data_IF_140502640374
#
_entry.id   IF_140502640374
#
_cell.length_a   1.000
_cell.length_b   1.000
_cell.length_c   1.000
_cell.angle_alpha   90.00
_cell.angle_beta   90.00
_cell.angle_gamma   90.00
#
_symmetry.space_group_name_H-M   'P 1'
#
loop_
_entity.id
_entity.type
_entity.pdbx_description
1 polymer ?
#
# COMPACT_ATOMS: atom_id res chain seq x y z
N UNK A 1 -48.59 65.84 30.49
CA UNK A 1 -48.99 63.91 30.69
C UNK A 1 -46.99 63.62 29.78
N UNK A 2 -46.61 64.01 30.61
CA UNK A 2 -44.97 63.12 29.99
C UNK A 2 -45.12 62.11 30.59
N UNK A 3 -43.91 61.50 29.78
CA UNK A 3 -43.47 59.94 30.70
C UNK A 3 -43.36 59.03 28.92
N UNK A 4 -41.77 59.62 28.52
CA UNK A 4 -41.04 58.29 27.39
C UNK A 4 -41.04 57.46 28.37
N UNK A 5 -41.26 56.47 28.41
CA UNK A 5 -40.67 55.04 29.09
C UNK A 5 -39.38 54.66 28.12
N UNK A 6 -37.83 55.56 28.00
CA UNK A 6 -36.74 54.76 27.11
C UNK A 6 -35.97 53.89 28.17
N UNK A 7 -36.50 52.46 28.92
CA UNK A 7 -35.80 51.51 29.22
C UNK A 7 -34.18 51.63 28.79
N UNK A 8 -33.18 52.56 29.43
CA UNK A 8 -31.91 52.38 28.87
C UNK A 8 -31.43 50.67 29.31
N UNK A 9 -31.06 50.41 27.79
CA UNK A 9 -29.98 48.80 27.50
C UNK A 9 -28.87 49.52 28.79
N UNK A 10 -28.01 49.65 29.67
CA UNK A 10 -27.06 49.80 30.53
C UNK A 10 -25.95 48.75 29.85
N UNK A 11 -24.76 49.29 29.90
CA UNK A 11 -23.47 48.96 29.33
C UNK A 11 -23.05 47.56 29.77
N UNK A 12 -23.41 47.23 30.90
CA UNK A 12 -23.64 46.07 31.70
C UNK A 12 -23.79 44.46 30.89
N UNK A 13 -25.05 45.19 30.12
CA UNK A 13 -25.68 43.74 29.30
C UNK A 13 -25.26 43.45 28.15
N UNK A 14 -24.21 44.35 27.11
CA UNK A 14 -23.44 44.46 26.18
C UNK A 14 -22.45 43.71 26.31
N UNK A 15 -21.82 43.97 27.42
CA UNK A 15 -20.27 43.35 27.60
C UNK A 15 -20.30 41.80 28.32
N UNK A 16 -21.79 41.15 29.01
CA UNK A 16 -21.95 40.23 29.32
C UNK A 16 -22.48 39.18 27.82
N UNK A 17 -23.10 39.55 26.78
CA UNK A 17 -23.05 39.61 25.42
C UNK A 17 -21.91 39.11 24.94
N UNK A 18 -20.73 39.96 24.79
CA UNK A 18 -19.21 39.73 23.89
C UNK A 18 -18.53 38.76 24.78
N UNK A 19 -19.08 38.44 25.98
CA UNK A 19 -17.78 37.19 26.62
C UNK A 19 -18.51 36.12 26.37
N UNK A 20 -20.04 36.28 26.52
CA UNK A 20 -20.90 34.65 25.70
C UNK A 20 -20.25 34.81 24.10
N UNK A 21 -20.13 35.30 23.30
CA UNK A 21 -20.25 35.10 22.13
C UNK A 21 -18.12 34.92 21.98
N UNK A 22 -17.10 35.57 22.52
CA UNK A 22 -15.80 34.95 22.98
C UNK A 22 -15.91 33.69 23.22
N UNK A 23 -16.38 33.28 24.13
CA UNK A 23 -16.60 31.92 24.96
C UNK A 23 -16.73 30.87 23.70
N UNK A 24 -18.12 30.81 22.72
CA UNK A 24 -18.59 29.98 21.91
C UNK A 24 -17.18 29.92 20.81
N UNK A 25 -16.27 31.09 20.55
CA UNK A 25 -15.47 31.13 19.32
C UNK A 25 -14.84 30.25 19.89
N UNK A 26 -14.18 30.24 21.14
CA UNK A 26 -13.14 29.87 22.07
C UNK A 26 -13.05 28.45 21.80
N UNK A 27 -14.41 27.79 22.38
CA UNK A 27 -14.66 26.35 22.22
C UNK A 27 -15.43 25.93 21.10
N UNK A 28 -15.28 26.23 19.79
CA UNK A 28 -15.02 26.20 18.34
C UNK A 28 -14.16 26.18 18.00
N UNK A 29 -12.79 26.85 18.02
CA UNK A 29 -11.39 26.75 17.73
C UNK A 29 -10.49 25.60 18.37
N UNK A 30 -10.98 25.04 19.52
CA UNK A 30 -11.10 24.13 20.63
C UNK A 30 -11.25 22.73 19.93
N UNK A 31 -12.32 22.88 19.64
CA UNK A 31 -13.03 21.63 18.67
C UNK A 31 -12.17 21.62 17.29
N UNK A 32 -11.75 22.71 16.42
CA UNK A 32 -11.49 22.24 14.98
C UNK A 32 -9.80 22.44 15.52
N UNK A 33 -9.46 22.48 17.20
CA UNK A 33 -7.53 21.82 16.96
C UNK A 33 -7.76 20.50 17.54
N UNK A 34 -8.74 19.67 17.87
CA UNK A 34 -8.97 18.34 18.34
C UNK A 34 -9.27 17.47 17.04
N UNK A 35 -10.24 18.60 16.19
CA UNK A 35 -9.97 17.88 14.32
C UNK A 35 -8.87 17.71 13.86
N UNK A 36 -8.35 19.06 13.52
CA UNK A 36 -6.71 19.12 12.99
C UNK A 36 -5.66 17.75 13.51
N UNK A 37 -6.29 17.77 15.00
CA UNK A 37 -5.03 16.58 15.40
C UNK A 37 -5.64 15.10 14.74
N UNK A 38 -6.61 14.92 15.09
CA UNK A 38 -7.58 13.61 14.76
C UNK A 38 -7.00 13.49 12.82
N UNK A 39 -7.35 14.33 12.30
CA UNK A 39 -6.67 14.23 10.94
C UNK A 39 -5.60 13.86 10.81
N UNK A 40 -4.90 14.69 11.45
CA UNK A 40 -3.41 14.13 11.04
C UNK A 40 -3.09 12.92 11.55
N UNK A 41 -2.98 12.67 12.24
CA UNK A 41 -2.81 11.07 13.05
C UNK A 41 -3.20 9.92 11.86
N UNK A 42 -5.04 10.72 11.61
CA UNK A 42 -5.19 9.43 10.60
C UNK A 42 -4.11 9.49 9.17
N UNK A 43 -3.69 11.04 9.13
CA UNK A 43 -2.79 11.46 7.41
C UNK A 43 -1.63 10.01 8.24
N UNK A 44 -0.89 10.14 8.90
CA UNK A 44 0.38 9.48 9.37
C UNK A 44 0.11 8.13 9.88
N UNK A 45 -1.17 7.63 10.07
CA UNK A 45 -1.33 5.59 10.01
C UNK A 45 -1.71 5.82 8.24
N UNK A 46 -2.39 6.26 7.82
CA UNK A 46 -2.46 5.99 6.22
C UNK A 46 -1.10 5.86 5.65
N UNK A 47 -0.34 6.92 5.61
CA UNK A 47 1.40 6.53 5.01
C UNK A 47 1.68 5.57 5.58
N UNK A 48 1.92 5.24 6.63
CA UNK A 48 2.53 3.91 7.20
C UNK A 48 1.94 2.68 6.16
N UNK A 49 0.76 2.93 5.89
CA UNK A 49 -0.44 1.24 5.95
C UNK A 49 0.62 1.70 4.01
N UNK A 50 0.87 2.89 3.32
CA UNK A 50 0.78 3.08 1.96
C UNK A 50 2.11 2.42 2.02
N UNK A 51 3.24 2.82 2.78
CA UNK A 51 4.56 2.44 2.25
C UNK A 51 4.90 0.91 2.79
N UNK A 52 3.43 0.26 3.67
CA UNK A 52 3.61 -1.00 4.09
C UNK A 52 2.94 -1.91 2.69
N UNK A 53 1.82 -1.28 1.67
CA UNK A 53 1.59 -1.91 0.57
C UNK A 53 2.67 -2.05 -0.30
N UNK A 54 3.70 -0.69 -0.62
CA UNK A 54 4.52 -0.25 -1.24
C UNK A 54 5.54 -2.05 -1.22
N UNK A 55 6.13 -1.92 0.13
CA UNK A 55 7.15 -3.05 0.59
C UNK A 55 6.96 -4.18 0.13
N UNK A 56 5.51 -4.76 0.04
CA UNK A 56 4.68 -5.98 -0.03
C UNK A 56 4.74 -6.28 -1.97
N UNK A 57 4.09 -5.38 -2.17
CA UNK A 57 4.32 -4.93 -3.60
C UNK A 57 5.79 -5.60 -4.28
N UNK A 58 6.65 -4.77 -3.89
CA UNK A 58 8.17 -4.74 -3.93
C UNK A 58 8.78 -6.32 -3.65
N UNK A 59 8.46 -6.91 -2.49
CA UNK A 59 8.99 -7.78 -1.96
C UNK A 59 8.05 -9.22 -3.17
N UNK A 60 6.92 -8.92 -3.41
CA UNK A 60 6.29 -9.75 -4.41
C UNK A 60 7.13 -10.21 -6.07
N UNK A 61 7.16 -9.00 -6.59
CA UNK A 61 7.12 -8.65 -7.88
C UNK A 61 8.80 -9.57 -7.52
N UNK A 62 10.17 -9.05 -7.10
CA UNK A 62 10.88 -9.78 -6.25
C UNK A 62 10.99 -11.30 -6.37
N UNK A 63 10.28 -11.67 -6.11
CA UNK A 63 9.98 -13.05 -5.32
C UNK A 63 9.38 -13.67 -6.83
N UNK A 64 8.32 -13.11 -7.77
CA UNK A 64 7.91 -13.57 -8.86
C UNK A 64 9.10 -13.92 -9.85
N UNK A 65 10.29 -12.65 -9.94
CA UNK A 65 11.31 -12.79 -10.83
C UNK A 65 12.12 -13.80 -10.55
N UNK A 66 12.48 -14.48 -9.09
CA UNK A 66 13.04 -15.23 -8.98
C UNK A 66 12.55 -16.37 -9.49
N UNK A 67 11.32 -16.75 -9.89
CA UNK A 67 10.92 -17.87 -10.05
C UNK A 67 10.87 -18.09 -11.52
N UNK A 68 11.04 -16.54 -12.29
CA UNK A 68 10.81 -16.42 -13.53
C UNK A 68 12.24 -16.97 -14.15
N UNK A 69 13.05 -16.66 -13.66
CA UNK A 69 14.09 -16.93 -13.88
C UNK A 69 14.29 -18.61 -13.88
N UNK A 70 14.34 -18.83 -12.34
CA UNK A 70 14.27 -20.33 -12.17
C UNK A 70 13.61 -21.21 -13.03
N UNK A 71 12.23 -20.48 -13.81
CA UNK A 71 11.47 -21.67 -14.35
C UNK A 71 11.66 -21.71 -16.07
N UNK A 72 12.96 -20.58 -16.67
CA UNK A 72 13.17 -20.38 -17.92
C UNK A 72 14.49 -21.59 -17.85
N UNK A 73 15.05 -21.57 -16.87
CA UNK A 73 15.69 -22.81 -16.02
C UNK A 73 15.53 -24.09 -16.38
N UNK A 74 14.84 -24.46 -15.84
CA UNK A 74 14.02 -25.80 -15.81
C UNK A 74 13.29 -26.15 -17.07
N UNK A 75 13.05 -25.27 -17.99
CA UNK A 75 12.68 -25.19 -19.70
C UNK A 75 13.58 -25.81 -20.44
N UNK A 76 14.57 -25.02 -20.02
CA UNK A 76 15.57 -25.60 -21.17
C UNK A 76 16.19 -26.67 -20.80
N UNK A 77 16.09 -27.16 -19.77
CA UNK A 77 16.79 -28.66 -18.93
C UNK A 77 15.73 -29.77 -19.85
N UNK A 78 14.25 -29.40 -19.77
CA UNK A 78 13.21 -30.15 -19.95
C UNK A 78 13.26 -30.06 -21.29
N UNK A 79 13.27 -29.18 -21.92
CA UNK A 79 13.80 -29.01 -23.64
C UNK A 79 14.99 -30.03 -24.34
N UNK A 80 16.25 -30.01 -23.24
CA UNK A 80 17.59 -30.70 -23.74
C UNK A 80 17.18 -32.18 -23.13
N UNK A 81 16.39 -32.72 -22.01
CA UNK A 81 16.31 -34.15 -22.08
C UNK A 81 15.35 -34.57 -23.05
N UNK A 82 14.60 -34.09 -23.57
CA UNK A 82 13.47 -34.44 -24.71
C UNK A 82 14.17 -34.89 -26.08
N UNK A 83 14.91 -34.16 -26.02
CA UNK A 83 15.95 -33.81 -27.60
C UNK A 83 17.01 -35.21 -26.79
N UNK A 84 17.86 -35.26 -25.76
CA UNK A 84 18.20 -36.68 -25.85
C UNK A 84 17.34 -38.26 -26.28
N UNK A 85 16.18 -37.67 -24.96
CA UNK A 85 15.44 -38.68 -25.14
C UNK A 85 15.37 -39.19 -26.75
N UNK A 86 14.45 -38.12 -27.43
CA UNK A 86 14.16 -38.54 -28.82
C UNK A 86 15.69 -39.10 -29.97
N UNK A 87 16.80 -38.64 -29.56
CA UNK A 87 18.27 -39.14 -29.90
C UNK A 87 18.22 -40.88 -29.38
N UNK A 88 18.21 -41.09 -28.37
CA UNK A 88 18.18 -42.57 -27.98
C UNK A 88 17.10 -43.23 -28.29
N UNK A 89 15.98 -42.76 -28.46
CA UNK A 89 14.54 -43.27 -29.21
C UNK A 89 14.95 -43.62 -30.43
N UNK A 90 15.48 -43.04 -31.09
CA UNK A 90 15.79 -43.57 -32.95
C UNK A 90 17.11 -44.08 -32.94
N UNK A 91 18.14 -44.44 -32.20
CA UNK A 91 19.41 -45.27 -31.91
C UNK A 91 19.04 -46.14 -31.75
N UNK A 92 17.69 -46.74 -30.53
CA UNK A 92 17.04 -48.00 -30.08
C UNK A 92 16.60 -48.43 -31.42
N UNK A 93 15.89 -47.80 -32.28
CA UNK A 93 15.21 -48.42 -33.52
C UNK A 93 15.94 -48.57 -34.72
N UNK A 94 17.65 -48.03 -34.48
CA UNK A 94 18.48 -48.40 -35.66
C UNK A 94 18.99 -49.96 -35.16
N UNK A 95 19.51 -49.95 -34.14
CA UNK A 95 20.04 -51.24 -33.26
C UNK A 95 19.18 -52.36 -33.31
N UNK A 96 17.67 -52.12 -33.07
CA UNK A 96 16.93 -53.15 -32.98
C UNK A 96 16.82 -53.48 -34.69
N UNK A 97 16.78 -52.68 -35.90
CA UNK A 97 17.03 -52.75 -37.12
C UNK A 97 18.08 -53.38 -37.27
N UNK A 98 19.86 -53.49 -37.11
CA UNK A 98 20.91 -54.37 -36.99
C UNK A 98 20.84 -55.36 -36.68
N UNK A 99 20.21 -55.82 -35.32
CA UNK A 99 19.92 -56.86 -34.92
C UNK A 99 19.55 -57.77 -35.55
N UNK A 100 18.56 -57.10 -36.33
CA UNK A 100 17.16 -58.07 -36.84
C UNK A 100 18.03 -58.31 -38.27
N UNK A 101 18.40 -57.66 -38.95
CA UNK A 101 19.08 -58.08 -40.30
C UNK A 101 20.67 -58.95 -40.14
N UNK A 102 21.22 -59.17 -38.82
CA UNK A 102 22.54 -60.10 -38.82
C UNK A 102 22.13 -61.14 -38.12
N UNK A 103 20.39 -61.46 -37.46
CA UNK A 103 19.82 -62.65 -37.40
C UNK A 103 19.11 -63.31 -38.70
N UNK A 104 19.09 -62.33 -39.56
CA UNK A 104 18.57 -63.14 -41.47
C UNK A 104 20.19 -63.62 -42.40
N UNK A 105 21.21 -62.63 -41.77
CA UNK A 105 22.30 -62.88 -42.71
C UNK A 105 23.15 -64.27 -41.85
N UNK A 106 22.75 -64.70 -40.77
CA UNK A 106 23.72 -65.80 -40.04
C UNK A 106 23.43 -67.08 -40.07
N UNK A 107 23.13 -67.84 -41.28
CA UNK A 107 22.80 -68.69 -41.84
C UNK A 107 24.09 -69.70 -41.73
N UNK A 108 25.39 -68.57 -42.06
CA UNK A 108 26.66 -69.52 -42.59
C UNK A 108 27.35 -69.56 -41.49
N UNK A 109 27.70 -68.87 -40.38
CA UNK A 109 28.61 -68.60 -39.18
C UNK A 109 28.33 -69.36 -37.75
N UNK A 110 28.84 -70.57 -37.63
CA UNK A 110 28.49 -71.18 -36.23
C UNK A 110 29.58 -70.60 -35.10
N UNK A 111 29.91 -69.89 -35.06
CA UNK A 111 31.54 -69.49 -34.44
C UNK A 111 31.75 -67.77 -33.80
N UNK A 112 30.94 -67.25 -34.32
CA UNK A 112 31.07 -65.63 -34.30
C UNK A 112 29.93 -65.68 -33.08
N UNK A 113 28.76 -65.69 -33.37
CA UNK A 113 27.61 -65.10 -32.69
C UNK A 113 27.26 -64.52 -31.49
N UNK A 114 27.96 -65.04 -30.51
CA UNK A 114 28.26 -65.39 -28.94
C UNK A 114 28.62 -63.88 -28.33
N UNK A 115 30.00 -63.56 -28.90
CA UNK A 115 30.46 -62.26 -28.34
C UNK A 115 29.72 -61.18 -28.93
N UNK A 116 29.51 -60.71 -30.06
CA UNK A 116 28.37 -59.39 -30.83
C UNK A 116 27.43 -59.95 -30.37
N UNK A 117 26.49 -60.95 -30.11
CA UNK A 117 25.21 -60.98 -29.95
C UNK A 117 25.05 -60.79 -28.17
N UNK A 118 25.62 -60.93 -27.52
CA UNK A 118 26.26 -60.11 -26.11
C UNK A 118 26.13 -58.99 -26.14
N UNK A 119 27.33 -58.62 -26.73
CA UNK A 119 27.76 -57.08 -26.91
C UNK A 119 26.55 -56.29 -27.12
N UNK A 120 25.91 -56.66 -28.49
CA UNK A 120 23.97 -56.11 -28.38
C UNK A 120 23.02 -55.85 -27.38
N UNK A 121 23.30 -57.35 -27.03
CA UNK A 121 22.24 -57.28 -25.49
C UNK A 121 22.41 -56.29 -24.50
N UNK A 122 24.11 -56.66 -24.61
CA UNK A 122 24.38 -55.42 -22.93
C UNK A 122 23.98 -53.94 -23.34
N UNK A 123 24.12 -53.27 -24.93
CA UNK A 123 24.22 -52.21 -25.15
C UNK A 123 22.27 -51.69 -25.07
N UNK A 124 21.82 -52.88 -25.15
CA UNK A 124 20.59 -52.49 -25.32
C UNK A 124 19.46 -52.79 -23.74
N UNK A 125 20.40 -53.65 -23.04
CA UNK A 125 19.73 -53.34 -21.42
C UNK A 125 20.23 -51.80 -21.17
N UNK A 126 21.46 -51.79 -21.15
CA UNK A 126 22.08 -50.33 -21.32
C UNK A 126 20.98 -49.12 -21.72
N UNK A 127 20.37 -49.36 -22.97
CA UNK A 127 19.58 -48.19 -23.42
C UNK A 127 18.39 -47.94 -22.86
N UNK A 128 17.97 -49.32 -22.44
CA UNK A 128 16.59 -49.34 -21.62
C UNK A 128 16.85 -48.65 -20.46
N UNK A 129 17.76 -49.13 -19.44
CA UNK A 129 17.78 -48.60 -18.33
C UNK A 129 17.91 -46.93 -18.15
N UNK A 130 19.07 -46.52 -19.59
CA UNK A 130 18.65 -44.72 -19.71
C UNK A 130 17.77 -44.59 -19.79
N UNK A 131 16.49 -45.24 -21.26
CA UNK A 131 15.40 -44.30 -20.72
C UNK A 131 13.97 -44.55 -19.71
N UNK A 132 14.36 -45.44 -18.90
CA UNK A 132 13.64 -45.28 -17.63
C UNK A 132 14.10 -44.32 -16.33
N UNK A 133 15.59 -44.12 -16.47
CA UNK A 133 15.98 -43.28 -15.57
C UNK A 133 15.55 -41.41 -16.32
N UNK A 134 15.56 -41.80 -18.07
CA UNK A 134 14.96 -40.59 -18.19
C UNK A 134 13.48 -40.08 -18.72
N UNK A 135 12.70 -41.17 -18.13
CA UNK A 135 11.28 -41.04 -18.60
C UNK A 135 10.74 -40.50 -16.78
N UNK A 136 11.76 -40.86 -15.68
CA UNK A 136 11.27 -40.39 -14.25
C UNK A 136 12.01 -39.20 -14.46
N UNK A 137 12.98 -38.58 -14.48
CA UNK A 137 13.48 -36.98 -14.65
C UNK A 137 12.06 -36.57 -15.34
N UNK A 138 11.83 -37.04 -15.94
CA UNK A 138 10.66 -36.10 -17.56
C UNK A 138 9.54 -36.09 -16.24
N UNK A 139 8.71 -36.76 -16.12
CA UNK A 139 7.69 -36.95 -14.70
C UNK A 139 7.48 -35.60 -13.81
N UNK A 140 9.27 -35.68 -13.05
CA UNK A 140 9.52 -35.01 -11.56
C UNK A 140 9.58 -33.33 -12.58
N UNK A 141 10.53 -33.28 -13.72
CA UNK A 141 10.18 -32.12 -14.12
C UNK A 141 8.54 -31.26 -14.28
N UNK A 142 7.89 -32.46 -15.05
CA UNK A 142 6.47 -32.00 -15.08
C UNK A 142 5.45 -31.55 -13.98
N UNK A 143 5.79 -32.19 -12.79
CA UNK A 143 5.36 -32.19 -11.36
C UNK A 143 5.67 -30.72 -10.83
N UNK A 144 7.34 -30.67 -11.30
CA UNK A 144 7.44 -28.83 -10.55
C UNK A 144 7.16 -27.93 -11.38
N UNK A 145 7.29 -27.91 -12.77
CA UNK A 145 5.98 -27.13 -13.43
C UNK A 145 5.03 -26.85 -12.82
N UNK A 146 4.57 -28.01 -12.75
CA UNK A 146 2.65 -27.83 -12.99
C UNK A 146 2.78 -27.56 -11.38
N UNK A 147 3.37 -27.11 -10.09
CA UNK A 147 3.34 -26.55 -8.94
C UNK A 147 3.82 -25.27 -8.85
N UNK A 148 4.79 -24.73 -9.85
CA UNK A 148 5.37 -23.71 -9.87
C UNK A 148 4.07 -22.75 -11.05
N UNK A 149 3.63 -23.74 -11.81
CA UNK A 149 2.43 -22.70 -12.06
C UNK A 149 1.16 -22.14 -11.20
N UNK A 150 0.88 -22.84 -10.35
CA UNK A 150 0.20 -22.83 -9.50
C UNK A 150 0.82 -21.41 -8.17
N UNK A 151 2.04 -21.89 -7.93
CA UNK A 151 2.85 -20.76 -7.10
C UNK A 151 2.78 -19.33 -7.99
N UNK A 152 3.26 -18.96 -8.79
CA UNK A 152 3.26 -18.28 -9.80
C UNK A 152 1.61 -17.36 -9.50
N UNK A 153 0.61 -18.01 -10.40
CA UNK A 153 -0.50 -17.88 -10.52
C UNK A 153 -0.93 -16.91 -9.16
N UNK A 154 -0.93 -17.44 -7.80
CA UNK A 154 -1.39 -17.17 -6.34
C UNK A 154 -0.09 -16.09 -6.04
N UNK A 155 1.07 -15.78 -6.24
CA UNK A 155 1.24 -14.40 -6.18
C UNK A 155 1.75 -13.41 -7.26
N UNK A 156 0.85 -13.57 -8.41
CA UNK A 156 0.03 -12.36 -8.99
C UNK A 156 -1.15 -12.06 -8.88
N UNK A 157 -1.73 -13.34 -7.94
CA UNK A 157 -3.26 -12.64 -7.46
C UNK A 157 -3.07 -11.25 -6.46
N UNK A 158 -2.03 -12.00 -5.33
CA UNK A 158 -1.71 -11.13 -4.18
C UNK A 158 -0.92 -10.08 -4.69
N UNK A 159 -0.29 -9.74 -5.82
CA UNK A 159 0.00 -8.36 -6.48
C UNK A 159 -1.06 -7.92 -6.43
N UNK A 160 -2.20 -8.60 -7.42
CA UNK A 160 -3.35 -7.12 -7.63
C UNK A 160 -4.22 -7.12 -6.73
N UNK A 161 -4.39 -7.87 -5.90
CA UNK A 161 -5.01 -7.39 -4.15
C UNK A 161 -4.15 -5.94 -3.87
N UNK A 162 -3.16 -6.53 -3.49
CA UNK A 162 -1.87 -5.28 -3.05
C UNK A 162 -2.23 -4.05 -3.15
N UNK A 163 -1.89 -3.90 -5.20
CA UNK A 163 -2.26 -3.04 -6.10
C UNK A 163 -3.51 -2.16 -5.59
N UNK A 164 -4.30 -3.08 -5.78
CA UNK A 164 -5.88 -2.89 -5.19
C UNK A 164 -6.24 -2.00 -3.97
N UNK A 165 -5.46 -2.27 -2.44
CA UNK A 165 -5.65 -1.47 -1.24
C UNK A 165 -4.51 -0.70 -1.55
N UNK A 166 -3.29 -0.52 -2.39
CA UNK A 166 -2.60 0.85 -2.48
C UNK A 166 -3.17 1.49 -3.13
N UNK A 167 -4.32 2.00 -3.84
CA UNK A 167 -4.98 2.93 -4.91
C UNK A 167 -6.07 3.12 -3.81
N UNK A 168 -7.00 2.18 -3.09
CA UNK A 168 -7.65 2.64 -2.08
C UNK A 168 -7.16 3.66 -0.96
N UNK A 169 -5.99 3.04 -0.25
CA UNK A 169 -5.52 3.90 0.73
C UNK A 169 -4.66 5.42 0.13
N UNK A 170 -4.41 5.04 -1.06
CA UNK A 170 -3.98 6.55 -1.45
C UNK A 170 -5.11 7.51 -2.04
N UNK A 171 -6.34 6.92 -2.37
CA UNK A 171 -7.43 7.88 -2.28
C UNK A 171 -7.75 8.44 -0.78
N UNK A 172 -8.15 7.45 0.10
CA UNK A 172 -8.18 7.85 1.21
C UNK A 172 -7.59 8.73 1.42
N UNK A 173 -5.74 9.20 1.51
CA UNK A 173 -4.94 10.01 2.43
C UNK A 173 -5.23 11.02 1.51
N UNK A 174 -5.75 11.12 0.20
CA UNK A 174 -6.05 12.48 -0.63
C UNK A 174 -7.27 13.10 0.26
N UNK A 175 -8.18 12.37 0.17
CA UNK A 175 -9.23 12.70 0.87
C UNK A 175 -9.26 13.74 2.60
N UNK A 176 -8.08 12.86 2.90
CA UNK A 176 -7.93 13.59 4.70
C UNK A 176 -6.84 14.55 4.51
N UNK A 177 -6.09 14.71 3.29
CA UNK A 177 -5.60 15.41 3.19
C UNK A 177 -6.19 16.97 3.08
N UNK A 178 -7.36 17.09 2.17
CA UNK A 178 -7.78 18.01 1.93
C UNK A 178 -8.86 18.47 2.69
N UNK A 179 -9.67 17.18 3.42
CA UNK A 179 -10.20 17.31 4.78
C UNK A 179 -9.01 18.56 5.61
N UNK A 180 -7.84 17.92 5.88
CA UNK A 180 -6.92 19.01 6.97
C UNK A 180 -6.81 20.23 6.46
N UNK A 181 -6.60 20.17 5.20
CA UNK A 181 -6.60 21.82 4.36
C UNK A 181 -7.95 22.74 4.52
N UNK A 182 -8.67 22.25 4.78
CA UNK A 182 -10.55 22.93 4.57
C UNK A 182 -10.07 23.19 6.57
N UNK A 183 -9.84 22.67 7.10
CA UNK A 183 -10.14 22.74 8.64
C UNK A 183 -8.90 23.33 9.42
N UNK A 184 -7.90 23.86 8.69
CA UNK A 184 -6.78 24.24 8.73
C UNK A 184 -7.30 25.62 8.28
N UNK A 185 -7.83 26.15 7.24
CA UNK A 185 -8.01 27.49 6.89
C UNK A 185 -9.37 28.03 7.78
N UNK A 186 -10.19 27.21 8.03
CA UNK A 186 -11.25 27.83 8.66
C UNK A 186 -10.63 28.09 9.93
N UNK A 187 -9.21 26.98 10.82
CA UNK A 187 -9.01 27.49 12.39
C UNK A 187 -8.30 28.60 11.68
N UNK A 188 -7.48 29.21 11.07
CA UNK A 188 -6.89 30.19 11.12
C UNK A 188 -7.58 31.31 10.21
N UNK A 189 -9.08 31.57 9.52
CA UNK A 189 -9.90 32.21 9.82
C UNK A 189 -10.21 32.70 11.43
N UNK A 190 -10.93 31.30 12.27
CA UNK A 190 -11.07 31.85 13.53
C UNK A 190 -10.27 32.68 14.35
N UNK A 191 -9.30 32.19 13.98
CA UNK A 191 -8.31 32.67 15.06
C UNK A 191 -7.52 34.35 14.72
N UNK A 192 -8.18 34.25 13.70
CA UNK A 192 -8.15 36.12 12.64
C UNK A 192 -9.16 36.86 13.19
N UNK A 193 -10.79 35.99 13.48
CA UNK A 193 -11.35 36.82 13.39
C UNK A 193 -11.66 37.09 15.30
N UNK A 194 -11.27 36.11 16.67
CA UNK A 194 -10.86 36.00 17.74
C UNK A 194 -10.06 36.82 17.97
N UNK A 195 -8.85 37.32 17.19
CA UNK A 195 -7.59 38.72 17.50
C UNK A 195 -8.46 39.73 17.29
N UNK A 196 -9.11 40.17 16.28
CA UNK A 196 -9.40 41.52 16.17
C UNK A 196 -10.89 41.47 16.41
N UNK A 197 -11.87 40.77 17.31
CA UNK A 197 -12.67 40.85 18.47
C UNK A 197 -12.42 41.25 19.86
N UNK A 198 -10.96 40.81 20.02
CA UNK A 198 -10.14 40.84 21.41
C UNK A 198 -9.69 41.97 21.11
N UNK A 199 -9.09 42.85 20.43
CA UNK A 199 -8.33 44.10 19.86
C UNK A 199 -10.09 45.12 19.98
N UNK A 200 -10.62 44.93 19.96
CA UNK A 200 -11.92 46.05 19.73
C UNK A 200 -12.12 46.05 21.02
N UNK A 201 -12.38 44.97 21.45
CA UNK A 201 -13.09 44.80 23.23
C UNK A 201 -12.02 45.73 24.21
N UNK A 202 -10.74 45.25 23.55
CA UNK A 202 -9.48 46.11 24.15
C UNK A 202 -9.90 47.70 24.51
N UNK A 203 -9.99 48.05 22.62
CA UNK A 203 -10.00 50.05 22.62
C UNK A 203 -11.25 50.22 23.29
N UNK A 204 -12.50 49.49 23.47
CA UNK A 204 -13.75 49.80 23.78
C UNK A 204 -13.39 49.91 25.36
N UNK A 205 -12.39 48.98 26.01
CA UNK A 205 -12.41 48.83 27.56
C UNK A 205 -11.71 50.15 27.78
N UNK A 206 -10.47 50.28 26.88
CA UNK A 206 -9.33 51.96 27.44
C UNK A 206 -10.74 53.21 27.65
N UNK A 207 -11.57 52.87 25.98
CA UNK A 207 -12.08 54.84 25.89
C UNK A 207 -13.70 54.21 26.73
N UNK A 208 -14.41 53.24 27.56
CA UNK A 208 -14.35 53.43 28.59
C UNK A 208 -14.46 53.69 29.84
N UNK A 209 -13.06 53.04 30.17
CA UNK A 209 -12.09 53.65 31.66
C UNK A 209 -11.99 54.93 31.75
N UNK A 210 -11.25 55.67 30.41
CA UNK A 210 -11.09 57.17 30.21
C UNK A 210 -12.44 57.96 30.32
N UNK A 211 -13.65 57.39 30.01
CA UNK A 211 -15.25 58.09 30.11
C UNK A 211 -15.44 57.97 31.43
N UNK A 212 -15.01 57.25 32.27
CA UNK A 212 -15.10 56.89 33.93
C UNK A 212 -14.06 57.73 34.65
N UNK A 213 -13.10 57.81 34.73
CA UNK A 213 -11.92 59.19 34.78
C UNK A 213 -13.04 60.36 34.94
N UNK A 214 -13.03 60.47 33.36
CA UNK A 214 -13.26 61.82 33.33
C UNK A 214 -14.97 62.44 34.13
N UNK A 215 -15.88 61.01 33.87
CA UNK A 215 -16.71 61.42 34.70
C UNK A 215 -16.48 61.30 36.50
N UNK A 216 -15.79 60.90 36.61
CA UNK A 216 -15.14 61.36 38.38
C UNK A 216 -14.82 62.57 38.37
N UNK A 217 -14.01 62.95 37.40
CA UNK A 217 -13.11 64.42 37.35
C UNK A 217 -14.46 65.43 37.86
N UNK A 218 -14.93 65.21 36.45
CA UNK A 218 -16.44 66.30 36.57
C UNK A 218 -17.05 66.15 38.29
N UNK A 219 -17.00 65.31 38.67
CA UNK A 219 -18.37 65.21 40.03
C UNK A 219 -17.35 65.99 41.41
N UNK A 220 -15.64 64.93 40.88
CA UNK A 220 -14.84 66.02 42.47
C UNK A 220 -14.98 67.32 41.67
N UNK A 221 -14.91 68.18 40.57
CA UNK A 221 -14.84 69.47 40.67
C UNK A 221 -16.34 69.92 41.22
N UNK A 222 -17.38 69.34 40.70
CA UNK A 222 -18.52 69.65 41.41
C UNK A 222 -18.93 70.14 42.82
N UNK A 223 -18.02 69.10 43.31
CA UNK A 223 -18.01 68.62 44.83
C UNK A 223 -17.23 70.17 45.68
N UNK A 224 -16.37 70.21 44.93
CA UNK A 224 -15.06 71.50 45.47
C UNK A 224 -15.84 72.71 45.49
N UNK A 225 -16.72 72.80 44.94
CA UNK A 225 -18.00 74.26 44.50
C UNK A 225 -18.51 74.41 45.51
N UNK A 226 -18.74 73.66 46.69
CA UNK A 226 -19.88 73.29 47.87
C UNK A 226 -19.15 73.48 49.12
N UNK A 227 -18.14 73.67 48.97
CA UNK A 227 -17.28 74.21 50.55
C UNK A 227 -17.06 75.61 50.69
#
# INVERSE_FOLDING_TARGET
>A
MGGLSGVGEGPASCCHAHFWELQKREDELQRQQKETFSLKQKKDSLLAELQAWEHLIYQLQTELEKWRVKFGQLQNELGTSSKLYGQAKRQLEDLKTIVQQHRHSSVDNQNVPIAEEAHWHDAFVTLKCDFTELEKIHLEALLQLSHRVYVTKDRSIGISKATSKLDDTKKELEGVCADLVMVMQELDLARAEIYHKAKKLGTQQKELLEAQNQYSACYEEVMDFED
#
